data_IF_677363472595
#
_entry.id   IF_677363472595
#
_cell.length_a   1.000
_cell.length_b   1.000
_cell.length_c   1.000
_cell.angle_alpha   90.00
_cell.angle_beta   90.00
_cell.angle_gamma   90.00
#
_symmetry.space_group_name_H-M   'P 1'
#
loop_
_entity.id
_entity.type
_entity.pdbx_description
1 polymer ?
#
# COMPACT_ATOMS: atom_id res chain seq x y z
N UNK A 1 17.11 7.14 28.12
CA UNK A 1 15.62 6.88 27.15
C UNK A 1 15.76 7.18 25.94
N UNK A 2 16.09 6.25 25.50
CA UNK A 2 16.45 6.21 23.62
C UNK A 2 15.08 6.12 23.37
N UNK A 3 14.69 6.98 22.83
CA UNK A 3 13.70 6.74 21.35
C UNK A 3 14.02 6.34 20.25
N UNK A 4 13.50 5.06 20.11
CA UNK A 4 14.34 4.05 19.14
C UNK A 4 12.79 4.86 18.05
N UNK A 5 13.31 5.43 16.52
CA UNK A 5 13.37 6.10 15.78
C UNK A 5 12.30 4.89 15.04
N UNK A 6 11.11 5.03 15.27
CA UNK A 6 9.79 4.49 14.25
C UNK A 6 10.09 4.63 12.67
N UNK A 7 11.04 4.06 12.09
CA UNK A 7 10.63 4.63 10.30
C UNK A 7 9.26 4.93 9.78
N UNK A 8 8.93 5.60 9.46
CA UNK A 8 8.08 6.18 8.83
C UNK A 8 7.72 4.92 7.93
N UNK A 9 6.54 3.80 7.83
CA UNK A 9 6.36 2.74 6.80
C UNK A 9 4.80 3.77 5.59
N UNK A 10 5.32 3.32 4.70
CA UNK A 10 4.69 3.91 3.91
C UNK A 10 3.66 2.97 2.94
N UNK A 11 2.54 3.58 3.54
CA UNK A 11 1.08 2.96 3.67
C UNK A 11 0.64 2.66 2.06
N UNK A 12 1.42 2.06 1.03
CA UNK A 12 1.09 1.23 0.30
C UNK A 12 -0.51 0.45 -0.08
N UNK A 13 -1.54 1.64 -0.76
CA UNK A 13 -2.67 0.61 -0.43
C UNK A 13 -3.13 -0.89 -1.25
N UNK A 14 -1.71 -1.10 -1.73
CA UNK A 14 -1.68 -2.48 -2.19
C UNK A 14 -0.13 -3.24 -1.65
N UNK A 15 -0.01 -4.06 -0.61
CA UNK A 15 1.09 -4.63 0.03
C UNK A 15 1.93 -4.98 -1.47
N UNK A 16 3.36 -4.91 -1.33
CA UNK A 16 3.96 -5.62 -2.73
C UNK A 16 4.73 -7.14 -2.81
N UNK A 17 4.08 -7.65 -1.55
CA UNK A 17 4.16 -8.80 -1.97
C UNK A 17 3.02 -9.48 -2.48
N UNK A 18 3.43 -10.55 -3.58
CA UNK A 18 2.56 -10.82 -4.79
C UNK A 18 1.69 -12.22 -4.56
N UNK A 19 2.18 -13.26 -3.02
CA UNK A 19 1.95 -13.71 -2.99
C UNK A 19 0.12 -14.20 -2.42
N UNK A 20 -0.54 -12.98 -1.94
CA UNK A 20 -1.37 -12.74 -1.45
C UNK A 20 -2.34 -11.86 -2.29
N UNK A 21 -3.43 -12.15 -3.01
CA UNK A 21 -4.84 -10.95 -3.10
C UNK A 21 -5.28 -9.81 -2.41
N UNK A 22 -5.42 -8.78 -2.86
CA UNK A 22 -6.15 -8.00 -1.21
C UNK A 22 -7.14 -8.29 -1.22
N UNK A 23 -8.26 -9.52 -1.85
CA UNK A 23 -9.19 -10.12 -1.09
C UNK A 23 -8.65 -10.96 -0.14
N UNK A 24 -7.50 -11.64 -0.68
CA UNK A 24 -6.87 -12.96 0.56
C UNK A 24 -6.64 -12.04 1.98
N UNK A 25 -6.05 -10.27 1.83
CA UNK A 25 -5.41 -10.07 2.71
C UNK A 25 -6.61 -9.15 3.59
N UNK A 26 -8.01 -9.20 2.88
CA UNK A 26 -9.40 -9.04 3.34
C UNK A 26 -10.03 -9.82 4.05
N UNK A 27 -9.91 -11.47 3.82
CA UNK A 27 -10.31 -12.42 4.36
C UNK A 27 -9.72 -12.49 5.55
N UNK A 28 -7.68 -12.72 5.50
CA UNK A 28 -7.51 -12.69 6.65
C UNK A 28 -7.68 -11.91 7.92
N UNK A 29 -7.98 -10.44 7.24
CA UNK A 29 -7.85 -9.40 8.58
C UNK A 29 -9.80 -9.61 8.95
N UNK A 30 -10.34 -10.37 8.45
CA UNK A 30 -11.98 -10.46 8.77
C UNK A 30 -12.13 -11.71 9.79
N UNK A 31 -11.06 -12.84 9.82
CA UNK A 31 -11.01 -14.15 10.07
C UNK A 31 -10.56 -13.42 11.81
N UNK A 32 -9.47 -13.08 11.62
CA UNK A 32 -9.17 -12.66 12.70
C UNK A 32 -9.37 -11.37 13.97
N UNK A 33 -10.38 -10.22 12.99
CA UNK A 33 -11.30 -9.75 13.82
C UNK A 33 -12.44 -10.52 14.01
N UNK A 34 -12.68 -11.04 13.62
CA UNK A 34 -14.00 -12.10 14.07
C UNK A 34 -13.87 -12.66 15.65
N UNK A 35 -12.69 -13.91 15.41
CA UNK A 35 -12.36 -14.22 16.98
C UNK A 35 -11.97 -13.14 17.77
N UNK A 36 -11.66 -12.28 17.71
CA UNK A 36 -11.60 -10.97 18.61
C UNK A 36 -12.34 -10.50 19.20
N UNK A 37 -13.59 -10.51 18.54
CA UNK A 37 -14.66 -10.22 18.98
C UNK A 37 -15.70 -10.76 19.31
N UNK A 38 -15.61 -11.52 18.95
CA UNK A 38 -15.91 -13.39 19.98
C UNK A 38 -15.27 -13.09 21.23
N UNK A 39 -14.13 -13.00 21.53
CA UNK A 39 -13.34 -13.18 22.63
C UNK A 39 -13.85 -11.93 23.68
N UNK A 40 -14.07 -10.54 22.79
CA UNK A 40 -14.10 -9.25 23.67
C UNK A 40 -15.50 -9.67 24.05
N UNK A 41 -16.88 -10.39 23.35
CA UNK A 41 -18.12 -10.54 23.89
C UNK A 41 -18.17 -11.70 25.16
N UNK A 42 -17.53 -12.85 24.72
CA UNK A 42 -17.02 -13.79 25.61
C UNK A 42 -17.73 -15.15 25.05
N UNK A 43 -18.44 -14.65 23.11
CA UNK A 43 -18.77 -15.90 22.91
C UNK A 43 -18.02 -16.90 22.36
N UNK A 44 -16.19 -16.52 22.41
CA UNK A 44 -15.47 -17.45 21.80
C UNK A 44 -15.17 -18.64 22.72
N UNK A 45 -14.91 -20.23 21.92
CA UNK A 45 -15.06 -20.97 22.71
C UNK A 45 -13.59 -21.19 23.64
N UNK A 46 -13.42 -21.93 24.96
CA UNK A 46 -12.53 -22.56 25.46
C UNK A 46 -12.61 -24.01 25.55
N UNK A 47 -11.77 -24.70 26.12
CA UNK A 47 -11.84 -26.11 26.36
C UNK A 47 -12.54 -26.62 26.79
N UNK A 48 -13.20 -25.78 28.21
CA UNK A 48 -14.80 -25.90 29.26
C UNK A 48 -15.01 -24.60 28.74
N UNK A 49 -16.85 -24.83 28.02
CA UNK A 49 -17.21 -23.38 28.12
C UNK A 49 -16.78 -22.21 27.18
N UNK A 50 -16.68 -20.96 27.47
CA UNK A 50 -16.51 -19.68 27.03
C UNK A 50 -15.53 -19.21 27.57
N UNK A 51 -14.29 -18.31 26.89
CA UNK A 51 -13.36 -17.16 27.37
C UNK A 51 -13.72 -16.25 28.13
N UNK A 52 -13.49 -15.94 29.05
CA UNK A 52 -13.81 -14.81 29.71
C UNK A 52 -14.42 -13.16 28.87
N UNK A 53 -15.22 -12.43 28.77
CA UNK A 53 -14.97 -11.58 28.03
C UNK A 53 -13.81 -10.54 27.85
N UNK A 54 -13.41 -9.72 27.08
CA UNK A 54 -12.34 -9.04 27.09
C UNK A 54 -12.47 -7.26 26.71
N UNK A 55 -12.29 -6.41 28.15
CA UNK A 55 -12.19 -4.85 27.48
C UNK A 55 -10.78 -4.74 26.53
N UNK A 56 -10.84 -3.49 26.29
CA UNK A 56 -9.24 -3.21 25.33
C UNK A 56 -8.97 -4.43 24.59
N UNK A 57 -9.69 -5.11 23.81
CA UNK A 57 -9.21 -5.77 22.73
C UNK A 57 -9.46 -5.36 21.33
N UNK A 58 -8.24 -4.80 20.84
CA UNK A 58 -8.49 -3.82 19.63
C UNK A 58 -8.02 -4.65 17.82
N UNK A 59 -9.05 -4.10 17.28
CA UNK A 59 -9.01 -4.46 15.75
C UNK A 59 -7.72 -4.27 15.41
N UNK A 60 -7.20 -5.11 14.54
CA UNK A 60 -6.25 -5.27 14.14
C UNK A 60 -6.37 -4.90 12.49
N UNK A 61 -5.57 -4.32 12.11
CA UNK A 61 -4.96 -3.43 10.81
C UNK A 61 -4.25 -4.31 10.16
N UNK A 62 -4.33 -4.85 8.55
CA UNK A 62 -3.43 -5.11 8.03
C UNK A 62 -1.92 -4.67 7.56
N UNK A 63 -1.13 -5.08 7.47
CA UNK A 63 0.23 -4.13 7.55
C UNK A 63 1.12 -4.82 6.35
N UNK A 64 1.76 -3.62 5.22
CA UNK A 64 2.05 -4.79 4.36
C UNK A 64 3.91 -4.44 4.88
N UNK A 65 3.49 -4.29 6.09
CA UNK A 65 5.46 -4.42 6.77
C UNK A 65 5.69 -5.57 7.36
N UNK A 66 4.63 -5.80 8.21
CA UNK A 66 4.29 -7.23 8.73
C UNK A 66 4.21 -8.24 8.03
N UNK A 67 3.97 -8.05 6.53
CA UNK A 67 3.25 -8.66 5.65
C UNK A 67 4.94 -9.02 4.76
N UNK A 68 5.73 -8.01 4.96
CA UNK A 68 7.09 -7.97 4.64
C UNK A 68 8.10 -8.85 5.39
N UNK A 69 7.93 -8.61 6.70
CA UNK A 69 8.46 -9.17 7.68
C UNK A 69 8.03 -10.99 7.70
N UNK A 70 6.79 -11.19 7.25
CA UNK A 70 6.71 -12.78 7.27
C UNK A 70 7.07 -13.31 5.98
N UNK A 71 7.35 -12.43 4.70
CA UNK A 71 8.34 -12.81 3.17
C UNK A 71 9.45 -13.09 3.89
N UNK A 72 10.09 -11.98 4.20
CA UNK A 72 11.61 -12.28 5.39
C UNK A 72 12.07 -13.09 5.69
N UNK A 73 10.77 -13.32 7.12
CA UNK A 73 10.99 -14.72 7.74
C UNK A 73 10.72 -16.40 7.15
N UNK A 74 10.23 -16.17 5.97
CA UNK A 74 9.51 -17.39 5.37
C UNK A 74 11.14 -17.48 4.63
N UNK A 75 11.31 -16.78 4.09
CA UNK A 75 12.82 -16.98 3.41
C UNK A 75 12.85 -17.54 1.71
N UNK A 76 13.62 -17.45 0.92
CA UNK A 76 13.70 -18.67 -0.03
C UNK A 76 14.08 -20.02 0.34
N UNK A 77 14.54 -20.39 1.75
CA UNK A 77 14.40 -21.65 1.72
C UNK A 77 12.39 -22.23 2.51
N UNK A 78 11.93 -20.88 2.40
CA UNK A 78 10.76 -21.79 3.03
C UNK A 78 10.47 -22.00 4.39
N UNK A 79 10.87 -21.25 5.34
CA UNK A 79 11.30 -21.87 6.64
C UNK A 79 9.93 -21.63 7.07
N UNK A 80 9.49 -22.76 8.15
CA UNK A 80 8.89 -23.17 8.94
C UNK A 80 8.70 -22.76 10.15
N UNK A 81 9.65 -22.42 10.86
CA UNK A 81 10.33 -21.93 11.71
C UNK A 81 10.21 -20.25 12.70
N UNK A 82 10.05 -19.99 13.99
CA UNK A 82 10.03 -18.65 14.06
C UNK A 82 11.49 -18.01 14.07
N UNK A 83 11.58 -16.56 13.50
CA UNK A 83 12.48 -15.87 13.50
C UNK A 83 13.17 -15.54 14.59
N UNK A 84 14.80 -15.62 14.24
CA UNK A 84 15.57 -15.55 15.65
C UNK A 84 16.65 -14.48 15.17
N UNK A 85 16.14 -13.22 16.09
CA UNK A 85 15.88 -12.36 16.87
C UNK A 85 14.81 -12.53 16.55
N UNK A 86 13.34 -13.24 17.34
CA UNK A 86 12.42 -12.26 17.40
C UNK A 86 11.53 -11.00 17.43
N UNK A 87 11.41 -10.84 16.32
CA UNK A 87 10.62 -8.98 16.26
C UNK A 87 9.68 -8.74 16.64
N UNK A 88 8.47 -9.24 16.38
CA UNK A 88 7.36 -9.53 15.71
C UNK A 88 6.74 -10.84 16.47
N UNK A 89 5.70 -10.91 17.25
CA UNK A 89 4.62 -12.39 17.42
C UNK A 89 4.28 -12.72 15.80
N UNK A 90 4.23 -14.26 16.03
CA UNK A 90 4.37 -14.55 15.02
C UNK A 90 3.80 -16.33 14.95
N UNK A 91 2.66 -16.21 14.28
CA UNK A 91 2.39 -17.55 14.24
C UNK A 91 2.56 -17.99 12.42
N UNK A 92 2.66 -19.80 12.31
CA UNK A 92 3.25 -20.69 11.43
C UNK A 92 2.19 -21.68 11.44
N UNK A 93 1.69 -21.88 10.05
CA UNK A 93 1.07 -23.21 9.94
C UNK A 93 1.59 -23.69 8.74
N UNK A 94 2.39 -24.99 8.58
CA UNK A 94 2.70 -25.94 7.71
C UNK A 94 1.85 -27.06 7.21
N UNK A 95 1.69 -27.21 5.86
CA UNK A 95 1.26 -27.78 5.50
C UNK A 95 2.22 -29.28 4.32
N UNK A 96 2.06 -30.36 4.58
CA UNK A 96 2.99 -31.39 3.97
C UNK A 96 1.98 -32.52 3.37
N UNK A 97 0.51 -32.82 3.94
CA UNK A 97 0.03 -33.96 3.34
C UNK A 97 -1.04 -33.80 1.66
N UNK A 98 -0.65 -34.59 1.20
CA UNK A 98 -1.04 -34.10 -0.15
C UNK A 98 -2.57 -33.37 -0.18
N UNK A 99 -3.32 -34.27 0.27
CA UNK A 99 -4.99 -33.83 0.91
C UNK A 99 -4.89 -32.17 0.92
N UNK A 100 -4.49 -32.39 2.09
CA UNK A 100 -4.36 -30.37 1.94
C UNK A 100 -3.53 -29.93 1.12
N UNK A 101 -2.50 -29.87 0.42
CA UNK A 101 -2.16 -29.16 -0.74
C UNK A 101 -2.50 -29.21 -2.09
N UNK A 102 -3.58 -29.98 -1.87
CA UNK A 102 -4.59 -29.68 -2.77
C UNK A 102 -5.75 -28.74 -3.24
N UNK A 103 -6.38 -28.76 -1.50
CA UNK A 103 -6.98 -27.12 -1.44
C UNK A 103 -6.64 -25.65 -1.77
N UNK A 104 -8.20 -25.65 -1.90
CA UNK A 104 -7.66 -23.96 -2.69
C UNK A 104 -7.33 -22.71 -1.65
N UNK A 105 -6.35 -22.13 -2.04
CA UNK A 105 -5.47 -21.05 -1.38
C UNK A 105 -6.44 -19.97 0.00
N UNK A 106 -7.61 -19.98 -0.51
CA UNK A 106 -8.69 -19.43 0.50
C UNK A 106 -9.23 -20.17 1.60
N UNK A 107 -8.97 -21.68 1.45
CA UNK A 107 -9.68 -22.62 2.42
C UNK A 107 -7.84 -22.82 3.34
N UNK A 108 -7.12 -23.19 2.58
CA UNK A 108 -5.97 -23.47 3.60
C UNK A 108 -5.50 -22.07 4.77
N UNK A 109 -5.83 -20.45 3.85
CA UNK A 109 -5.85 -19.33 4.48
C UNK A 109 -7.24 -19.29 6.02
N UNK A 110 -7.93 -19.63 5.24
CA UNK A 110 -8.97 -20.12 6.45
C UNK A 110 -9.10 -20.95 7.73
N UNK A 111 -8.86 -22.49 7.34
CA UNK A 111 -7.71 -23.37 7.98
C UNK A 111 -6.57 -22.84 9.22
N UNK A 112 -5.62 -22.25 8.25
CA UNK A 112 -4.34 -21.81 9.08
C UNK A 112 -4.81 -20.96 10.66
N UNK A 113 -5.67 -19.63 10.32
CA UNK A 113 -6.61 -19.01 11.76
C UNK A 113 -7.15 -19.82 12.02
N UNK A 114 -7.84 -20.89 11.89
CA UNK A 114 -8.56 -22.10 12.60
C UNK A 114 -7.47 -22.66 13.42
N UNK A 115 -6.14 -23.48 12.71
CA UNK A 115 -5.15 -24.06 13.50
C UNK A 115 -5.11 -22.99 15.07
N UNK A 116 -4.52 -22.22 14.48
CA UNK A 116 -4.13 -21.22 15.46
C UNK A 116 -5.04 -20.84 16.71
N UNK A 117 -6.09 -20.81 16.52
CA UNK A 117 -6.76 -20.85 17.67
C UNK A 117 -6.94 -22.06 18.39
N UNK A 118 -7.14 -23.29 17.76
CA UNK A 118 -7.36 -24.28 18.17
C UNK A 118 -6.86 -25.02 19.43
N UNK A 119 -5.54 -24.50 19.80
CA UNK A 119 -4.86 -24.73 21.12
C UNK A 119 -5.65 -24.26 22.37
N UNK A 120 -6.33 -22.85 22.32
CA UNK A 120 -7.44 -23.00 23.06
C UNK A 120 -8.84 -24.00 23.13
N UNK A 121 -9.03 -24.29 22.29
CA UNK A 121 -9.70 -25.43 22.60
C UNK A 121 -9.62 -26.66 23.16
N UNK A 122 -8.42 -27.13 23.04
CA UNK A 122 -7.63 -28.18 23.09
C UNK A 122 -7.20 -28.08 24.48
N UNK A 123 -6.21 -27.14 24.84
CA UNK A 123 -5.43 -27.00 26.75
C UNK A 123 -6.20 -26.11 27.27
N UNK A 124 -7.11 -25.42 26.80
CA UNK A 124 -7.89 -24.29 27.30
C UNK A 124 -6.94 -23.35 27.96
N UNK A 125 -7.41 -21.55 27.47
CA UNK A 125 -6.57 -21.51 28.93
C UNK A 125 -7.53 -20.99 30.29
N UNK A 126 -6.82 -21.41 31.31
CA UNK A 126 -7.48 -21.94 32.40
C UNK A 126 -6.52 -20.82 33.62
N UNK A 127 -5.59 -19.59 32.99
CA UNK A 127 -5.15 -19.18 33.90
C UNK A 127 -6.35 -18.41 34.29
N UNK A 128 -6.81 -18.25 35.66
CA UNK A 128 -7.68 -17.31 36.29
C UNK A 128 -7.33 -15.75 36.58
N UNK A 129 -6.51 -15.05 35.86
CA UNK A 129 -5.56 -13.94 35.28
C UNK A 129 -5.69 -13.77 33.68
N UNK A 130 -5.70 -14.57 33.00
CA UNK A 130 -6.04 -14.89 31.42
C UNK A 130 -4.62 -13.98 31.30
N UNK A 131 -3.44 -15.15 31.83
CA UNK A 131 -2.71 -14.32 31.63
C UNK A 131 -1.76 -15.53 30.28
N UNK A 132 -0.73 -15.40 29.79
CA UNK A 132 -0.10 -16.31 29.21
C UNK A 132 0.86 -17.18 29.78
N UNK A 133 0.81 -18.58 30.67
CA UNK A 133 1.44 -19.32 31.17
C UNK A 133 1.36 -20.56 30.68
N UNK A 134 0.71 -20.80 29.63
CA UNK A 134 1.57 -21.79 28.78
C UNK A 134 1.57 -21.59 27.40
N UNK A 135 2.67 -22.34 27.29
CA UNK A 135 3.41 -22.61 26.23
C UNK A 135 2.38 -23.11 24.67
N UNK A 136 1.91 -23.67 25.32
CA UNK A 136 1.13 -24.77 23.95
C UNK A 136 -0.22 -23.69 23.31
N UNK A 137 -0.85 -22.81 24.36
CA UNK A 137 -1.21 -21.55 23.89
C UNK A 137 -0.64 -20.39 22.60
N UNK A 138 0.40 -20.69 22.73
CA UNK A 138 1.48 -19.52 21.87
C UNK A 138 0.43 -19.45 20.69
N UNK A 139 -0.13 -19.58 19.54
CA UNK A 139 -0.35 -19.53 18.90
C UNK A 139 -1.85 -18.34 18.76
N UNK A 140 -2.51 -19.35 19.87
CA UNK A 140 -3.89 -18.30 20.11
C UNK A 140 -3.69 -17.25 20.90
N UNK A 141 -2.61 -17.05 21.66
CA UNK A 141 -1.94 -16.13 22.49
C UNK A 141 -1.44 -14.90 21.11
N UNK A 142 -0.79 -14.70 20.37
CA UNK A 142 -0.50 -13.70 19.23
C UNK A 142 -2.07 -13.64 18.13
N UNK A 143 -3.53 -14.35 18.61
CA UNK A 143 -4.39 -13.97 17.79
C UNK A 143 -5.36 -13.24 18.49
N UNK A 144 -5.11 -13.52 20.26
CA UNK A 144 -6.03 -13.19 21.40
C UNK A 144 -5.48 -11.81 21.94
N UNK A 145 -3.78 -11.67 21.46
CA UNK A 145 -3.49 -10.62 22.48
C UNK A 145 -4.21 -8.91 22.68
N UNK A 146 -4.79 -8.32 23.45
CA UNK A 146 -5.60 -7.53 23.16
C UNK A 146 -4.70 -5.98 22.49
N UNK A 147 -3.63 -5.93 22.86
CA UNK A 147 -2.63 -5.04 22.59
C UNK A 147 -2.17 -5.31 21.22
N UNK A 148 -2.18 -6.31 20.36
CA UNK A 148 -2.28 -6.27 19.29
C UNK A 148 -3.32 -5.47 17.79
N UNK A 149 -2.66 -4.23 17.11
CA UNK A 149 -3.33 -3.26 16.41
C UNK A 149 -3.26 -3.82 15.08
N UNK A 150 -1.80 -4.08 14.68
CA UNK A 150 -1.55 -4.87 13.17
C UNK A 150 -1.15 -6.26 13.06
N UNK A 151 -1.07 -6.89 11.72
CA UNK A 151 -0.89 -7.49 11.79
C UNK A 151 -0.81 -8.48 10.15
N UNK A 152 -0.01 -9.00 9.96
CA UNK A 152 0.59 -8.81 8.27
C UNK A 152 1.10 -10.74 7.76
N UNK A 153 0.02 -10.93 6.91
CA UNK A 153 0.83 -12.44 6.49
C UNK A 153 1.22 -12.69 5.09
N UNK A 154 2.31 -13.94 4.98
CA UNK A 154 2.63 -14.18 3.81
C UNK A 154 2.05 -16.05 3.34
N UNK A 155 2.30 -16.38 2.41
CA UNK A 155 1.98 -17.74 1.56
C UNK A 155 2.94 -18.20 0.72
N UNK A 156 3.15 -19.22 0.99
CA UNK A 156 4.55 -19.43 -0.11
C UNK A 156 4.10 -21.42 -0.03
N UNK A 157 4.38 -21.42 -1.26
CA UNK A 157 4.27 -22.42 -2.10
C UNK A 157 5.65 -23.07 -2.67
N UNK A 158 6.27 -24.24 -1.98
CA UNK A 158 7.21 -24.44 -1.79
C UNK A 158 8.03 -25.71 -2.47
N UNK A 159 8.83 -25.92 -3.65
CA UNK A 159 9.26 -27.00 -4.02
C UNK A 159 10.40 -27.43 -3.66
N UNK A 160 10.68 -28.84 -3.17
CA UNK A 160 11.59 -29.22 -2.72
C UNK A 160 11.88 -29.03 -0.99
N UNK A 161 10.71 -29.69 0.05
CA UNK A 161 9.81 -30.78 -0.82
C UNK A 161 8.32 -29.99 -0.62
N UNK A 162 7.02 -30.63 -1.84
CA UNK A 162 6.16 -29.69 -1.73
C UNK A 162 5.29 -29.76 -0.46
N UNK A 163 5.53 -28.80 0.08
CA UNK A 163 5.12 -28.17 1.70
C UNK A 163 4.42 -26.79 1.14
N UNK A 164 3.08 -26.30 2.20
CA UNK A 164 3.01 -24.32 1.78
C UNK A 164 3.33 -24.35 3.42
N UNK A 165 3.39 -22.71 3.23
CA UNK A 165 3.85 -22.98 5.11
C UNK A 165 3.36 -21.24 4.84
N UNK A 166 1.73 -20.86 5.78
CA UNK A 166 1.58 -19.45 6.03
C UNK A 166 2.17 -18.94 7.35
N UNK A 167 2.24 -18.13 6.76
CA UNK A 167 2.80 -16.76 7.93
C UNK A 167 2.48 -16.08 8.03
N UNK A 168 2.00 -15.65 9.55
CA UNK A 168 1.53 -14.64 10.20
C UNK A 168 2.20 -13.52 10.95
N UNK A 169 2.55 -12.33 11.19
CA UNK A 169 3.30 -11.74 12.04
C UNK A 169 2.27 -10.14 12.69
N UNK A 170 2.63 -10.44 13.79
CA UNK A 170 1.92 -9.35 14.81
C UNK A 170 2.46 -8.26 15.46
N UNK A 171 2.32 -6.90 15.45
CA UNK A 171 2.95 -6.23 15.70
C UNK A 171 3.78 -5.89 17.13
N UNK A 172 3.05 -6.82 18.64
CA UNK A 172 4.11 -7.50 19.40
C UNK A 172 4.10 -8.81 19.70
N UNK A 173 5.03 -8.93 20.29
CA UNK A 173 5.12 -10.62 20.89
C UNK A 173 4.79 -9.90 22.34
N UNK A 174 3.64 -11.30 22.56
CA UNK A 174 3.09 -12.19 23.65
C UNK A 174 4.21 -12.40 24.91
N UNK A 175 4.62 -11.65 25.76
CA UNK A 175 5.58 -11.70 26.95
C UNK A 175 5.53 -13.03 27.94
N UNK A 176 6.28 -14.28 28.14
CA UNK A 176 5.82 -15.04 29.49
C UNK A 176 4.93 -14.42 30.91
N UNK A 177 3.98 -15.25 30.56
CA UNK A 177 2.88 -14.41 31.86
C UNK A 177 2.22 -13.19 31.90
N UNK A 178 2.44 -12.57 30.67
CA UNK A 178 1.51 -11.57 30.61
C UNK A 178 0.58 -11.38 30.37
N UNK A 179 -0.66 -10.64 30.07
CA UNK A 179 -2.07 -10.97 30.32
C UNK A 179 -2.44 -10.94 28.79
N UNK A 180 -3.01 -11.73 28.44
CA UNK A 180 -3.23 -11.80 26.74
C UNK A 180 -4.50 -10.55 26.75
N UNK A 181 -5.22 -10.23 27.19
CA UNK A 181 -6.42 -9.49 27.31
C UNK A 181 -6.75 -9.25 29.04
N UNK A 182 -7.32 -7.94 28.84
CA UNK A 182 -8.00 -7.44 30.22
C UNK A 182 -9.66 -7.98 29.91
N UNK A 183 -9.53 -9.06 31.34
CA UNK A 183 -10.82 -9.22 31.60
C UNK A 183 -12.16 -8.08 31.61
N UNK A 184 -12.87 -8.19 31.13
CA UNK A 184 -13.88 -6.54 31.68
C UNK A 184 -14.91 -6.52 30.23
N UNK A 185 -15.49 -6.12 30.06
CA UNK A 185 -16.89 -5.53 29.04
C UNK A 185 -16.43 -5.13 28.21
N UNK A 186 -16.94 -5.68 27.00
CA UNK A 186 -16.15 -5.32 25.48
C UNK A 186 -16.54 -3.68 25.44
N UNK A 187 -16.18 -3.30 24.68
CA UNK A 187 -16.22 -1.53 24.64
C UNK A 187 -17.51 -1.23 23.79
N UNK A 188 -18.33 -0.77 24.61
CA UNK A 188 -19.56 0.07 23.76
C UNK A 188 -19.31 1.53 23.45
N UNK A 189 -18.51 2.23 24.18
CA UNK A 189 -18.49 3.18 23.63
C UNK A 189 -16.82 4.09 23.57
N UNK A 190 -16.25 5.12 23.05
CA UNK A 190 -15.01 5.30 22.67
C UNK A 190 -14.38 5.44 24.01
N UNK A 191 -14.78 5.82 25.10
CA UNK A 191 -14.22 6.17 26.28
C UNK A 191 -13.54 5.01 27.19
N UNK A 192 -14.42 3.84 26.68
CA UNK A 192 -13.62 2.09 27.30
C UNK A 192 -12.36 1.82 26.33
N UNK A 193 -11.52 2.28 25.74
CA UNK A 193 -10.95 2.06 24.57
C UNK A 193 -9.93 2.72 25.12
N UNK A 194 -9.06 2.33 26.56
CA UNK A 194 -7.83 3.05 27.25
C UNK A 194 -6.47 3.09 27.02
N UNK A 195 -6.71 1.39 26.52
CA UNK A 195 -5.02 0.87 26.30
C UNK A 195 -4.02 1.87 24.93
N UNK A 196 -4.76 3.01 24.10
CA UNK A 196 -3.92 3.63 23.35
C UNK A 196 -4.99 5.05 23.33
N UNK A 197 -4.51 6.36 23.27
CA UNK A 197 -5.07 7.34 23.37
C UNK A 197 -5.68 7.60 22.02
N UNK A 198 -6.77 8.24 22.22
CA UNK A 198 -8.23 8.81 21.40
C UNK A 198 -8.60 7.53 20.55
N UNK A 199 -8.65 6.13 20.95
CA UNK A 199 -9.32 4.89 20.12
C UNK A 199 -10.85 5.22 20.32
N UNK A 200 -11.29 4.28 19.39
CA UNK A 200 -12.58 4.29 19.34
C UNK A 200 -12.93 2.71 19.41
N UNK A 201 -14.72 3.10 19.30
CA UNK A 201 -15.18 1.81 19.47
C UNK A 201 -15.47 1.25 18.35
N UNK A 202 -15.67 0.24 17.53
CA UNK A 202 -16.51 -0.65 16.56
C UNK A 202 -16.74 -1.63 16.80
N UNK A 203 -17.90 -1.37 16.78
CA UNK A 203 -18.78 -3.48 16.88
C UNK A 203 -18.17 -4.35 18.03
N UNK A 204 -18.03 -3.61 19.45
CA UNK A 204 -16.88 -4.31 20.56
C UNK A 204 -15.85 -4.64 20.51
N UNK A 205 -14.59 -3.89 19.69
CA UNK A 205 -13.12 -4.06 19.49
C UNK A 205 -12.74 -2.41 18.96
N UNK A 206 -11.83 -2.12 19.98
CA UNK A 206 -11.00 -0.50 20.36
C UNK A 206 -10.55 -0.74 18.99
N UNK A 207 -10.40 0.73 18.50
CA UNK A 207 -10.01 0.77 17.23
C UNK A 207 -9.14 1.77 17.64
N UNK A 208 -7.47 2.05 17.18
CA UNK A 208 -6.60 3.08 17.11
C UNK A 208 -7.22 3.49 15.96
N UNK A 209 -6.89 5.07 16.89
CA UNK A 209 -6.62 6.06 15.72
C UNK A 209 -5.64 5.89 14.23
N UNK A 210 -6.40 5.74 13.55
CA UNK A 210 -5.55 5.81 12.42
C UNK A 210 -4.62 7.07 12.99
N UNK A 211 -3.03 6.60 11.98
CA UNK A 211 -2.11 8.24 12.60
C UNK A 211 -3.14 8.48 11.24
N UNK A 212 -3.61 9.73 11.01
CA UNK A 212 -3.46 10.50 9.77
C UNK A 212 -2.29 11.22 9.26
N UNK A 213 -2.20 10.28 8.03
CA UNK A 213 -1.01 10.47 7.50
C UNK A 213 -0.54 12.06 7.68
N UNK A 214 0.73 12.37 8.20
CA UNK A 214 1.35 13.80 8.22
C UNK A 214 1.12 14.23 6.48
N UNK A 215 -0.69 15.08 6.78
CA UNK A 215 -1.42 15.61 5.46
C UNK A 215 -0.01 16.37 4.36
N UNK A 216 -0.33 15.39 3.87
CA UNK A 216 0.76 16.02 2.78
C UNK A 216 0.31 17.25 1.93
N UNK A 217 -0.49 17.58 1.90
CA UNK A 217 -0.69 19.22 1.66
C UNK A 217 -2.12 20.20 2.59
N UNK A 218 -1.92 21.11 3.29
CA UNK A 218 -3.21 21.76 3.86
C UNK A 218 -4.47 22.25 3.38
N UNK A 219 -4.68 21.59 2.43
CA UNK A 219 -5.93 21.50 1.36
C UNK A 219 -6.32 20.74 1.74
N UNK A 220 -7.87 21.09 2.20
CA UNK A 220 -9.05 19.91 2.32
C UNK A 220 -9.78 19.59 0.91
N UNK A 221 -9.83 20.13 -0.62
CA UNK A 221 -10.50 20.48 -1.28
C UNK A 221 -9.96 19.14 -2.33
N UNK A 222 -8.70 18.29 -2.28
CA UNK A 222 -8.31 17.15 -2.27
C UNK A 222 -7.82 16.38 -1.33
N UNK A 223 -7.82 15.28 -1.24
CA UNK A 223 -7.88 14.04 0.24
C UNK A 223 -6.39 13.82 -0.11
N UNK A 224 -5.49 13.28 0.78
CA UNK A 224 -4.37 12.37 0.65
C UNK A 224 -4.19 11.33 0.06
N UNK A 225 -4.92 10.47 -0.33
CA UNK A 225 -5.29 8.94 -0.63
C UNK A 225 -5.11 9.16 -2.53
N UNK A 226 -6.17 10.53 -2.49
CA UNK A 226 -6.43 11.13 -4.08
C UNK A 226 -4.64 11.47 -4.67
N UNK A 227 -4.02 12.51 -3.85
CA UNK A 227 -2.52 12.68 -3.90
C UNK A 227 -1.39 12.17 -4.40
N UNK A 228 -1.69 10.59 -2.98
CA UNK A 228 -0.90 9.66 -2.97
C UNK A 228 -0.79 8.51 -4.28
N UNK A 229 -2.36 8.03 -4.88
CA UNK A 229 -3.00 7.52 -5.70
C UNK A 229 -2.07 8.18 -7.24
N UNK A 230 -2.09 9.22 -7.38
CA UNK A 230 -1.43 10.10 -8.68
C UNK A 230 0.13 9.81 -8.67
N UNK A 231 0.29 10.30 -7.48
CA UNK A 231 1.78 10.31 -6.98
C UNK A 231 2.27 8.96 -7.63
N UNK A 232 1.91 7.51 -6.93
CA UNK A 232 2.30 5.83 -7.11
C UNK A 232 2.25 5.94 -8.37
N UNK A 233 1.23 6.11 -8.72
CA UNK A 233 0.92 6.21 -10.47
C UNK A 233 1.77 6.62 -11.41
N UNK A 234 2.01 7.75 -11.33
CA UNK A 234 3.03 8.48 -11.96
C UNK A 234 4.20 7.97 -11.51
N UNK A 235 4.73 7.50 -10.36
CA UNK A 235 6.52 7.06 -10.49
C UNK A 235 6.45 5.77 -10.46
N UNK A 236 5.42 5.08 -10.36
CA UNK A 236 4.86 3.67 -11.04
C UNK A 236 5.03 3.77 -12.58
N UNK A 237 4.66 4.11 -13.13
CA UNK A 237 4.55 4.55 -14.95
C UNK A 237 6.22 4.66 -15.24
N UNK A 238 6.69 5.87 -14.54
CA UNK A 238 8.11 6.48 -14.93
C UNK A 238 9.69 5.07 -14.42
N UNK A 239 9.19 4.65 -13.75
CA UNK A 239 9.71 2.94 -13.45
C UNK A 239 9.63 1.88 -14.49
N UNK A 240 8.60 2.27 -14.72
CA UNK A 240 8.39 0.44 -15.72
C UNK A 240 9.16 1.43 -17.25
N UNK A 241 8.46 2.98 -17.40
CA UNK A 241 9.31 3.48 -18.47
C UNK A 241 10.91 3.59 -18.51
N UNK A 242 11.36 3.80 -17.38
CA UNK A 242 13.32 4.09 -17.23
C UNK A 242 13.57 2.25 -17.63
N UNK A 243 12.96 1.19 -16.75
CA UNK A 243 13.40 -0.13 -17.63
C UNK A 243 12.82 -0.45 -18.95
N UNK A 244 12.42 0.06 -19.35
CA UNK A 244 12.12 -0.34 -20.88
C UNK A 244 10.83 -1.18 -21.29
N UNK A 245 10.12 -1.43 -20.61
CA UNK A 245 9.13 -1.89 -20.26
C UNK A 245 7.64 -1.49 -20.90
N UNK A 246 7.84 -0.35 -21.63
CA UNK A 246 6.72 0.15 -22.19
C UNK A 246 6.70 -0.03 -23.96
N UNK A 247 5.74 -0.49 -24.06
CA UNK A 247 5.61 -0.74 -25.90
C UNK A 247 5.81 1.26 -26.69
N UNK A 248 6.62 0.89 -27.35
CA UNK A 248 6.76 2.21 -28.07
C UNK A 248 5.60 2.64 -29.33
N UNK A 249 4.22 2.77 -29.22
CA UNK A 249 3.38 3.11 -30.44
C UNK A 249 3.13 1.64 -30.97
N UNK A 250 2.92 1.40 -31.48
CA UNK A 250 2.57 -0.12 -32.74
C UNK A 250 3.55 -0.78 -32.65
N UNK A 251 4.74 -0.44 -32.45
CA UNK A 251 6.10 -1.07 -33.25
C UNK A 251 6.16 -2.54 -32.24
N UNK A 252 7.34 -3.20 -32.88
CA UNK A 252 7.78 -4.44 -31.94
C UNK A 252 8.70 -3.86 -31.07
N UNK A 253 9.10 -3.00 -30.24
CA UNK A 253 9.97 -2.54 -30.00
C UNK A 253 9.50 -1.57 -28.55
N UNK A 254 9.88 -1.86 -27.57
CA UNK A 254 9.89 -0.98 -26.75
C UNK A 254 10.69 1.13 -26.34
N UNK A 255 10.25 1.86 -25.55
CA UNK A 255 10.89 2.57 -25.77
C UNK A 255 11.86 1.95 -24.50
N UNK A 256 13.20 2.81 -25.16
CA UNK A 256 14.63 2.54 -24.54
C UNK A 256 14.61 2.83 -23.08
N UNK A 257 15.29 2.03 -22.29
CA UNK A 257 15.58 2.09 -21.11
C UNK A 257 16.14 3.95 -20.40
N UNK A 258 16.23 4.25 -19.74
CA UNK A 258 16.53 5.54 -19.07
C UNK A 258 17.52 5.67 -18.07
N UNK A 259 18.64 6.73 -18.63
CA UNK A 259 19.48 6.69 -17.24
C UNK A 259 19.65 7.54 -16.33
N UNK A 260 18.32 8.34 -16.66
CA UNK A 260 17.63 9.59 -15.35
C UNK A 260 17.10 10.10 -15.13
N UNK A 261 16.04 9.23 -15.22
CA UNK A 261 14.60 8.86 -14.94
C UNK A 261 14.84 9.44 -13.20
N UNK A 262 14.33 10.90 -12.94
CA UNK A 262 14.00 10.75 -11.53
C UNK A 262 12.65 10.39 -10.96
N UNK A 263 12.40 9.77 -9.33
CA UNK A 263 11.22 9.77 -8.75
C UNK A 263 11.01 11.32 -8.50
N UNK A 264 9.78 11.31 -8.93
CA UNK A 264 8.18 12.59 -8.30
C UNK A 264 8.17 12.93 -7.10
N UNK A 265 8.90 13.62 -6.27
CA UNK A 265 7.45 14.13 -4.95
C UNK A 265 6.35 15.05 -5.35
N UNK A 266 5.06 15.07 -4.40
CA UNK A 266 4.11 15.83 -4.33
C UNK A 266 4.87 17.35 -3.92
N UNK A 267 3.72 18.42 -4.48
CA UNK A 267 4.40 19.39 -4.11
C UNK A 267 2.94 19.84 -3.91
N UNK A 268 2.40 20.90 -3.20
CA UNK A 268 1.83 21.72 -2.50
C UNK A 268 1.20 22.88 -3.19
N UNK A 269 2.52 23.76 -3.64
CA UNK A 269 2.08 24.68 -4.30
C UNK A 269 1.69 24.34 -6.16
N UNK A 270 2.37 23.87 -6.57
CA UNK A 270 1.45 22.79 -7.83
C UNK A 270 0.10 22.56 -7.58
N UNK A 271 -0.55 21.80 -6.42
CA UNK A 271 -1.78 21.41 -5.88
C UNK A 271 -2.65 22.58 -6.33
N UNK A 272 -2.04 23.65 -5.12
CA UNK A 272 -2.58 24.68 -5.08
C UNK A 272 -2.96 25.42 -6.83
N UNK A 273 -2.45 25.72 -7.37
CA UNK A 273 -2.35 26.55 -8.66
C UNK A 273 -3.20 25.45 -9.96
N UNK A 274 -3.25 24.29 -9.81
CA UNK A 274 -3.81 23.34 -10.65
C UNK A 274 -5.42 23.91 -10.19
N UNK A 275 -5.96 23.27 -8.78
CA UNK A 275 -7.13 23.62 -8.27
C UNK A 275 -7.77 25.17 -9.06
N UNK A 276 -6.73 25.71 -8.55
CA UNK A 276 -7.24 27.42 -8.95
C UNK A 276 -7.46 27.49 -10.56
N UNK A 277 -6.75 26.84 -11.06
CA UNK A 277 -6.88 26.18 -12.79
C UNK A 277 -8.31 25.53 -12.96
N UNK A 278 -8.27 24.31 -12.48
CA UNK A 278 -9.62 23.33 -12.39
C UNK A 278 -10.86 24.31 -11.88
N UNK A 279 -10.76 25.24 -10.91
CA UNK A 279 -11.95 26.00 -10.70
C UNK A 279 -12.49 26.60 -11.88
N UNK A 280 -12.49 26.90 -12.31
CA UNK A 280 -12.40 27.48 -13.77
C UNK A 280 -13.69 26.46 -15.13
N UNK A 281 -13.17 25.35 -14.71
CA UNK A 281 -14.10 24.62 -15.74
C UNK A 281 -13.76 24.63 -16.82
N UNK A 282 -13.12 25.64 -17.67
CA UNK A 282 -12.10 25.59 -18.76
C UNK A 282 -12.21 24.35 -19.73
N UNK A 283 -11.97 23.30 -19.05
CA UNK A 283 -12.45 21.34 -19.69
C UNK A 283 -11.23 21.65 -20.90
N UNK A 284 -9.95 22.51 -20.99
CA UNK A 284 -8.94 22.74 -21.68
C UNK A 284 -7.66 23.06 -20.76
N UNK A 285 -6.47 22.70 -21.59
CA UNK A 285 -5.03 23.31 -21.09
C UNK A 285 -5.47 24.56 -20.74
N UNK A 286 -4.10 25.16 -19.87
CA UNK A 286 -4.27 26.86 -19.17
C UNK A 286 -3.02 27.41 -20.29
N UNK A 287 -3.07 28.34 -21.08
CA UNK A 287 -2.05 29.06 -21.56
C UNK A 287 -0.94 29.26 -20.59
N UNK A 288 0.18 28.69 -21.62
CA UNK A 288 1.36 28.26 -21.27
C UNK A 288 2.37 29.35 -20.71
N UNK A 289 1.49 30.40 -21.10
CA UNK A 289 2.20 32.07 -20.54
C UNK A 289 2.21 31.94 -18.69
N UNK A 290 0.75 31.77 -18.40
CA UNK A 290 -0.03 31.66 -17.29
C UNK A 290 0.70 30.55 -16.00
N UNK A 291 1.91 29.99 -16.24
CA UNK A 291 2.42 28.84 -15.78
C UNK A 291 3.98 28.58 -16.01
N UNK A 292 4.78 29.69 -15.91
CA UNK A 292 6.25 29.78 -16.00
C UNK A 292 6.57 28.75 -15.31
N UNK A 293 8.05 27.63 -16.10
CA UNK A 293 8.46 26.58 -15.54
C UNK A 293 7.37 25.58 -15.02
N UNK A 294 6.36 25.40 -15.54
CA UNK A 294 5.38 24.39 -14.79
C UNK A 294 4.36 23.79 -16.35
N UNK A 295 4.64 22.19 -16.34
CA UNK A 295 3.94 21.67 -16.98
C UNK A 295 2.79 21.51 -16.63
N UNK A 296 1.85 20.88 -17.82
CA UNK A 296 0.29 20.85 -17.78
C UNK A 296 0.01 19.41 -18.27
N UNK A 297 -0.80 18.75 -17.88
CA UNK A 297 -2.14 17.63 -18.64
C UNK A 297 -3.32 18.12 -17.98
N UNK A 298 -4.30 17.81 -18.82
CA UNK A 298 -5.72 17.99 -18.19
C UNK A 298 -6.47 17.06 -19.05
N UNK A 299 -7.42 16.43 -17.87
CA UNK A 299 -8.75 15.42 -18.50
C UNK A 299 -10.05 15.81 -17.60
N UNK A 300 -10.71 15.83 -19.04
CA UNK A 300 -12.06 16.15 -18.29
C UNK A 300 -13.32 14.75 -19.23
N UNK A 301 -13.62 14.17 -17.71
CA UNK A 301 -14.38 12.91 -18.42
C UNK A 301 -15.82 12.65 -17.13
N UNK A 302 -16.98 11.79 -16.89
CA UNK A 302 -17.40 11.70 -16.31
C UNK A 302 -17.51 12.41 -14.68
N UNK A 303 -19.13 12.56 -14.53
CA UNK A 303 -18.99 12.96 -12.53
C UNK A 303 -18.25 12.45 -12.10
N UNK A 304 -17.34 12.38 -10.84
CA UNK A 304 -17.29 11.09 -10.02
C UNK A 304 -17.22 11.89 -8.59
N UNK A 305 -17.80 11.01 -7.59
CA UNK A 305 -17.60 11.63 -5.98
C UNK A 305 -16.24 10.86 -5.68
N UNK A 306 -15.36 9.80 -5.89
CA UNK A 306 -14.65 9.57 -5.39
C UNK A 306 -13.24 10.25 -6.12
N UNK A 307 -12.45 10.77 -5.64
CA UNK A 307 -11.29 11.73 -6.17
C UNK A 307 -9.99 10.61 -6.98
N UNK A 308 -10.32 9.78 -6.07
CA UNK A 308 -8.93 8.53 -6.32
C UNK A 308 -9.50 7.82 -8.23
N UNK A 309 -10.44 7.78 -8.16
CA UNK A 309 -10.94 7.37 -9.55
C UNK A 309 -11.35 8.18 -10.37
N UNK A 310 -11.34 9.85 -10.07
CA UNK A 310 -11.07 10.71 -10.84
C UNK A 310 -9.64 10.77 -11.66
N UNK A 311 -8.33 10.66 -10.77
CA UNK A 311 -6.77 10.31 -10.39
C UNK A 311 -6.46 9.45 -11.21
N UNK A 312 -7.30 8.37 -11.46
CA UNK A 312 -6.87 7.46 -11.97
C UNK A 312 -7.16 6.97 -13.29
N UNK A 313 -8.60 7.80 -13.67
CA UNK A 313 -8.76 7.92 -15.34
C UNK A 313 -8.26 8.98 -15.71
N UNK A 314 -7.56 10.02 -15.38
CA UNK A 314 -6.56 10.94 -16.09
C UNK A 314 -5.54 10.45 -16.41
N UNK A 315 -4.66 10.06 -15.36
CA UNK A 315 -3.70 9.34 -15.38
C UNK A 315 -3.47 7.83 -16.52
N UNK A 316 -4.59 7.31 -16.76
CA UNK A 316 -4.41 5.99 -17.74
C UNK A 316 -4.81 6.65 -19.07
N UNK A 317 -5.49 8.13 -18.65
CA UNK A 317 -5.86 8.72 -20.17
C UNK A 317 -4.19 9.52 -20.95
N UNK A 318 -3.93 9.74 -20.18
CA UNK A 318 -2.56 10.35 -20.50
C UNK A 318 -1.40 9.66 -21.06
N UNK A 319 -1.17 8.09 -20.03
CA UNK A 319 -0.10 7.22 -20.37
C UNK A 319 -0.82 6.74 -21.53
N UNK A 320 -2.08 6.39 -21.91
CA UNK A 320 -2.53 5.41 -22.61
C UNK A 320 -1.94 5.81 -24.02
N UNK A 321 -1.55 7.67 -24.41
CA UNK A 321 -1.74 8.20 -26.20
C UNK A 321 -0.07 7.45 -26.41
N UNK A 322 0.82 7.16 -25.26
CA UNK A 322 2.01 6.37 -26.04
C UNK A 322 1.65 4.73 -27.02
N UNK A 323 0.50 4.24 -26.66
CA UNK A 323 0.38 3.12 -27.26
C UNK A 323 -0.27 3.36 -28.59
N UNK A 324 -1.24 4.54 -28.96
CA UNK A 324 -1.25 5.13 -30.47
C UNK A 324 -0.10 5.65 -31.31
N UNK A 325 0.68 6.68 -30.91
CA UNK A 325 1.59 7.18 -31.39
C UNK A 325 2.60 6.98 -30.17
N UNK A 326 3.77 6.42 -31.21
CA UNK A 326 4.91 6.19 -30.55
C UNK A 326 6.04 7.08 -31.07
N UNK A 327 6.85 7.35 -30.36
CA UNK A 327 8.29 8.52 -30.06
C UNK A 327 9.90 7.93 -30.87
N UNK A 328 10.70 8.98 -31.24
CA UNK A 328 11.51 8.55 -31.89
C UNK A 328 12.59 7.71 -31.05
N UNK A 329 13.64 6.78 -31.68
CA UNK A 329 14.65 5.98 -30.63
C UNK A 329 15.31 6.80 -29.76
N UNK A 330 15.43 7.89 -30.09
CA UNK A 330 16.56 9.01 -28.98
C UNK A 330 15.56 9.41 -28.33
N UNK A 331 15.07 9.06 -27.50
CA UNK A 331 13.32 9.74 -27.09
C UNK A 331 13.61 11.31 -26.80
N UNK A 332 13.93 12.13 -27.88
CA UNK A 332 13.99 13.62 -28.25
C UNK A 332 12.45 14.54 -28.79
N UNK A 333 12.12 15.37 -27.82
CA UNK A 333 11.14 15.79 -28.57
C UNK A 333 10.84 16.96 -29.49
N UNK A 334 10.95 16.34 -30.34
CA UNK A 334 10.90 17.36 -31.99
C UNK A 334 9.66 18.40 -32.03
N UNK A 335 9.63 19.49 -32.62
CA UNK A 335 8.56 19.89 -33.20
C UNK A 335 7.58 19.39 -33.59
N UNK A 336 8.08 18.51 -34.61
CA UNK A 336 7.15 17.27 -35.58
C UNK A 336 6.38 16.39 -34.34
N UNK A 337 6.71 16.37 -33.47
CA UNK A 337 5.84 15.83 -32.67
C UNK A 337 5.35 16.88 -31.27
N UNK A 338 5.51 17.75 -31.18
CA UNK A 338 4.53 19.13 -30.48
C UNK A 338 3.87 19.21 -31.66
N UNK A 339 3.73 19.75 -33.07
CA UNK A 339 2.64 19.76 -33.85
C UNK A 339 1.57 18.53 -34.06
N UNK A 340 2.20 17.34 -33.46
CA UNK A 340 0.80 16.55 -33.88
C UNK A 340 0.27 16.46 -33.65
N UNK A 341 -1.17 16.00 -34.43
CA UNK A 341 -2.56 15.41 -34.32
C UNK A 341 -2.05 14.19 -33.02
N UNK A 342 -2.83 14.25 -32.17
CA UNK A 342 -3.05 13.63 -31.73
C UNK A 342 -1.06 12.92 -30.62
N UNK A 343 -0.47 14.22 -30.87
CA UNK A 343 0.78 13.25 -30.17
C UNK A 343 0.80 12.92 -28.89
N UNK A 344 1.39 11.78 -28.34
CA UNK A 344 1.65 11.73 -26.97
C UNK A 344 1.94 13.06 -26.31
N UNK A 345 1.56 13.76 -26.33
CA UNK A 345 1.90 14.81 -25.41
C UNK A 345 1.95 15.00 -23.86
N UNK A 346 0.90 14.23 -23.24
CA UNK A 346 0.68 14.00 -21.80
C UNK A 346 1.49 13.22 -21.84
N UNK A 347 1.60 11.85 -22.30
CA UNK A 347 2.56 11.09 -21.97
C UNK A 347 4.10 11.46 -21.41
N UNK A 348 4.60 12.88 -22.97
CA UNK A 348 6.03 12.92 -22.42
C UNK A 348 6.19 13.42 -21.42
N UNK A 349 5.43 14.59 -20.81
CA UNK A 349 5.28 14.89 -19.88
C UNK A 349 5.42 14.34 -18.58
N UNK A 350 4.50 13.03 -18.36
CA UNK A 350 4.38 12.27 -17.58
C UNK A 350 6.07 11.58 -17.22
N UNK A 351 6.59 11.33 -18.73
CA UNK A 351 7.94 10.27 -18.47
C UNK A 351 8.87 11.54 -18.94
N UNK A 352 8.69 12.83 -18.62
CA UNK A 352 9.90 14.08 -18.31
C UNK A 352 11.33 13.63 -17.01
N UNK A 353 12.00 13.28 -17.49
CA UNK A 353 13.31 13.16 -16.69
C UNK A 353 13.26 13.72 -15.06
N UNK A 354 13.22 15.30 -15.71
CA UNK A 354 13.51 16.04 -14.80
C UNK A 354 12.29 16.69 -14.31
N UNK A 355 11.15 16.81 -14.72
CA UNK A 355 10.14 16.65 -13.92
C UNK A 355 9.96 15.89 -12.75
N UNK A 356 10.52 16.29 -11.46
CA UNK A 356 10.52 16.29 -10.15
C UNK A 356 9.55 16.29 -9.31
N UNK A 357 8.88 17.09 -9.18
CA UNK A 357 7.42 17.70 -8.57
C UNK A 357 6.33 17.74 -9.44
N UNK A 358 4.75 17.11 -8.71
CA UNK A 358 3.92 16.86 -9.01
C UNK A 358 2.74 17.46 -8.27
N UNK A 359 1.81 18.35 -8.38
CA UNK A 359 0.37 18.51 -8.23
C UNK A 359 -0.22 18.47 -8.85
N UNK A 360 -1.84 18.48 -8.23
CA UNK A 360 -2.77 17.90 -9.33
C UNK A 360 -4.48 18.26 -8.42
N UNK A 361 -5.04 19.03 -9.26
CA UNK A 361 -6.61 19.05 -8.86
C UNK A 361 -7.54 18.24 -9.23
N UNK A 362 -8.70 17.30 -8.73
CA UNK A 362 -9.89 16.79 -8.99
C UNK A 362 -10.69 17.39 -9.00
N UNK A 363 -11.48 18.67 -9.93
CA UNK A 363 -12.88 19.11 -9.13
C UNK A 363 -14.02 18.77 -10.41
N UNK A 364 -14.66 18.53 -9.43
CA UNK A 364 -15.67 18.67 -10.07
C UNK A 364 -17.14 19.62 -10.68
N UNK A 365 -16.93 19.65 -12.09
CA UNK A 365 -17.52 20.87 -12.81
C UNK A 365 -18.86 20.52 -13.26
N UNK A 366 -19.79 21.61 -13.39
CA UNK A 366 -21.19 21.22 -13.96
C UNK A 366 -22.03 19.86 -14.24
N UNK A 367 -21.14 19.58 -15.51
CA UNK A 367 -21.28 18.32 -16.38
C UNK A 367 -19.84 17.39 -16.40
N UNK A 368 -19.19 17.47 -15.77
CA UNK A 368 -17.98 16.85 -16.19
C UNK A 368 -16.74 17.17 -14.89
N UNK A 369 -15.85 15.60 -14.56
CA UNK A 369 -15.09 15.86 -13.64
C UNK A 369 -13.97 16.50 -14.43
N UNK A 370 -13.17 17.86 -14.02
CA UNK A 370 -11.84 18.47 -14.48
C UNK A 370 -11.15 18.18 -13.63
N UNK A 371 -9.66 17.41 -14.30
CA UNK A 371 -8.61 17.10 -13.77
C UNK A 371 -7.43 17.66 -14.32
N UNK A 372 -6.31 18.12 -13.52
CA UNK A 372 -5.28 18.91 -13.79
C UNK A 372 -4.38 18.61 -13.11
N UNK A 373 -3.28 18.26 -13.30
CA UNK A 373 -2.11 18.17 -13.14
C UNK A 373 -1.22 19.02 -13.67
N UNK A 374 -0.16 19.97 -12.63
CA UNK A 374 1.20 20.63 -12.93
C UNK A 374 2.42 19.66 -12.79
N UNK A 375 3.49 19.96 -13.22
CA UNK A 375 4.64 19.35 -13.21
C UNK A 375 5.97 20.42 -12.84
N UNK A 376 6.78 20.27 -12.21
CA UNK A 376 8.01 21.58 -11.75
C UNK A 376 9.76 20.10 -12.10
N UNK A 377 10.05 20.37 -12.64
CA UNK A 377 10.54 21.23 -13.98
C UNK A 377 9.20 21.40 -14.84
N UNK A 378 8.96 21.94 -16.16
CA UNK A 378 7.91 21.81 -17.28
C UNK A 378 9.24 20.91 -18.29
N UNK A 379 7.89 20.07 -19.17
CA UNK A 379 8.45 19.09 -19.52
C UNK A 379 8.32 19.60 -21.06
N UNK A 380 8.17 19.04 -22.02
CA UNK A 380 8.02 18.71 -23.41
C UNK A 380 8.49 20.59 -24.36
N UNK A 381 9.69 20.15 -23.58
CA UNK A 381 10.61 21.49 -24.39
C UNK A 381 11.04 20.94 -25.63
N UNK A 382 10.80 22.26 -26.90
CA UNK A 382 11.35 21.42 -28.25
C UNK A 382 12.94 21.24 -28.03
N UNK A 383 13.28 20.71 -28.90
CA UNK A 383 14.66 19.63 -28.83
C UNK A 383 15.54 19.62 -27.74
N UNK A 384 14.61 18.96 -26.53
CA UNK A 384 15.08 18.56 -25.63
C UNK A 384 15.28 16.80 -25.80
N UNK A 385 15.75 16.20 -24.77
CA UNK A 385 15.23 14.90 -24.16
C UNK A 385 14.17 14.71 -23.00
N UNK A 386 13.06 13.97 -23.32
CA UNK A 386 12.36 12.95 -22.44
C UNK A 386 12.97 12.32 -21.53
N UNK A 387 13.91 11.61 -21.74
CA UNK A 387 14.99 11.17 -21.09
C UNK A 387 16.14 10.65 -21.73
N UNK A 388 17.12 10.88 -21.48
CA UNK A 388 18.15 9.94 -21.63
C UNK A 388 18.10 8.40 -21.77
N UNK A 389 18.29 8.12 -23.12
CA UNK A 389 18.60 6.40 -22.78
C UNK A 389 20.35 6.20 -22.55
N UNK A 390 20.07 4.68 -22.63
CA UNK A 390 21.31 4.49 -22.12
C UNK A 390 20.97 3.23 -20.94
N UNK A 391 22.28 2.92 -20.01
CA UNK A 391 22.00 1.95 -19.00
C UNK A 391 21.05 2.69 -17.59
N UNK A 392 19.97 1.77 -17.14
CA UNK A 392 19.43 2.40 -15.78
C UNK A 392 20.18 3.19 -14.78
N UNK A 393 19.56 3.88 -14.62
CA UNK A 393 20.31 4.94 -13.63
C UNK A 393 21.85 5.35 -14.06
N UNK A 394 22.34 5.22 -14.68
CA UNK A 394 23.43 5.44 -14.86
C UNK A 394 24.58 7.15 -15.21
N UNK A 395 23.21 8.13 -15.20
CA UNK A 395 23.21 9.23 -15.07
C UNK A 395 22.18 9.94 -13.63
N UNK A 396 22.16 8.71 -12.71
CA UNK A 396 21.34 9.58 -11.43
C UNK A 396 22.99 10.46 -10.26
N UNK A 397 22.27 11.58 -9.99
CA UNK A 397 23.32 12.03 -9.40
C UNK A 397 24.07 11.45 -8.09
N UNK A 398 23.73 11.14 -7.52
CA UNK A 398 23.87 10.04 -6.20
C UNK A 398 23.86 8.73 -6.75
N UNK A 399 22.31 7.96 -5.36
CA UNK A 399 22.76 6.19 -5.89
C UNK A 399 21.34 6.03 -6.55
N UNK A 400 21.03 4.74 -7.26
CA UNK A 400 19.80 4.32 -7.77
C UNK A 400 18.79 3.95 -6.76
N UNK A 401 17.63 3.93 -7.14
CA UNK A 401 16.50 2.96 -6.25
C UNK A 401 16.53 2.11 -7.14
N UNK A 402 17.18 1.06 -6.76
CA UNK A 402 17.76 0.04 -7.83
C UNK A 402 16.43 -0.93 -8.08
N UNK A 403 15.19 -1.12 -7.04
CA UNK A 403 14.10 -1.76 -7.28
C UNK A 403 13.22 -1.05 -8.06
N UNK A 404 13.23 0.31 -8.17
CA UNK A 404 12.46 1.18 -8.62
C UNK A 404 13.27 1.54 -10.31
N UNK A 405 14.54 2.02 -10.49
CA UNK A 405 15.61 2.12 -11.46
C UNK A 405 15.10 3.72 -12.07
N UNK A 406 15.04 4.16 -11.09
CA UNK A 406 14.62 5.61 -10.56
C UNK A 406 15.80 6.40 -9.94
N UNK A 407 15.75 7.44 -9.90
CA UNK A 407 16.71 8.13 -9.52
C UNK A 407 16.04 9.10 -8.53
N UNK A 408 16.53 8.98 -7.09
CA UNK A 408 16.03 9.81 -6.17
C UNK A 408 15.86 11.49 -6.25
N UNK A 409 14.72 11.78 -5.73
CA UNK A 409 14.12 13.28 -5.66
C UNK A 409 15.22 14.21 -5.57
N UNK A 410 16.09 15.29 -6.33
CA UNK A 410 16.90 15.90 -5.94
C UNK A 410 16.51 16.40 -4.86
#
# INVERSE_FOLDING_TARGET
LLFLSFASAVLSTTCPGQDLTDDQRRLLTRQHNTIRRQIAQGAANNYNGKLPTGKNIYRMKYSCDLEQAAIDATGAACSASLADPQKYGQNIQLYTTPSFLALAKNDLLQDAVKQWYSPVIYYGQRNPDNKFADSRLYTFANLAYGKNTAFGCHYARCQGPDRIVITCMYNNIVPDNEVIYEKGTACANDQECTTYPQSKCDQSLCVIPTPLPPTMCPSTEMTDAARKKVLDMHNWRRSQLALGKIPNGKNSYNCPTATNMFKMAYDCDLENSALAYAKQCSLVPSDVGTRPDEGENVHSGPLVTDLEKGAEAAVRSWWSEIYQNGLNRQMKYLISLATKPNGPRAFTQMGWATSVKLGCAIFKCPKDTFTVCRYKAAGNIVDQYIYVPGKVCEACPNTCIAAEGLCPTP
#
